data_IF_585778374266
#
_entry.id   IF_585778374266
#
_cell.length_a   1.000
_cell.length_b   1.000
_cell.length_c   1.000
_cell.angle_alpha   90.00
_cell.angle_beta   90.00
_cell.angle_gamma   90.00
#
_symmetry.space_group_name_H-M   'P 1'
#
loop_
_entity.id
_entity.type
_entity.pdbx_description
1 polymer ?
#
# COMPACT_ATOMS: atom_id res chain seq x y z
N UNK A 1 -10.52 -18.55 -5.60
CA UNK A 1 -9.90 -19.31 -5.09
C UNK A 1 -9.75 -18.86 -3.67
N UNK A 2 -10.30 -19.16 -2.32
CA UNK A 2 -10.22 -18.55 -1.29
C UNK A 2 -8.88 -18.73 -0.66
N UNK A 3 -7.78 -17.43 -0.38
CA UNK A 3 -6.65 -17.39 0.26
C UNK A 3 -6.30 -17.98 1.44
N UNK A 4 -7.28 -18.46 1.99
CA UNK A 4 -7.37 -19.34 3.66
C UNK A 4 -6.63 -20.80 3.28
N UNK A 5 -7.17 -21.11 2.07
CA UNK A 5 -6.25 -22.38 2.11
C UNK A 5 -4.80 -23.06 2.10
N UNK A 6 -4.09 -21.61 1.06
CA UNK A 6 -3.09 -21.76 0.29
C UNK A 6 -1.97 -21.85 1.41
N UNK A 7 -1.97 -21.67 2.43
CA UNK A 7 -0.83 -21.97 3.73
C UNK A 7 0.40 -21.11 3.35
N UNK A 8 0.31 -20.20 2.71
CA UNK A 8 1.12 -18.59 1.87
C UNK A 8 1.44 -18.44 2.79
N UNK A 9 2.82 -17.54 3.21
CA UNK A 9 3.11 -16.80 4.05
C UNK A 9 2.27 -15.25 3.27
N UNK A 10 1.65 -14.25 4.74
CA UNK A 10 1.29 -13.22 3.59
C UNK A 10 1.88 -11.95 4.57
N UNK A 11 1.79 -10.45 3.82
CA UNK A 11 2.01 -9.50 4.58
C UNK A 11 1.96 -8.66 3.39
N UNK A 12 2.57 -7.47 3.76
CA UNK A 12 2.52 -6.16 3.29
C UNK A 12 3.91 -6.10 2.35
N UNK A 13 4.14 -4.82 1.18
CA UNK A 13 4.93 -4.35 0.37
C UNK A 13 6.06 -3.23 1.11
N UNK A 14 7.25 -3.79 1.47
CA UNK A 14 8.15 -2.88 2.40
C UNK A 14 9.57 -2.73 1.11
N UNK A 15 10.14 -1.75 1.19
CA UNK A 15 11.33 -1.61 0.51
C UNK A 15 12.70 -1.79 1.34
N UNK A 16 13.14 -2.55 1.26
CA UNK A 16 14.34 -2.92 2.25
C UNK A 16 15.28 -2.03 2.52
N UNK A 17 15.65 -1.41 3.89
CA UNK A 17 16.23 -0.39 4.18
C UNK A 17 16.05 1.10 3.32
N UNK A 18 14.74 0.82 3.00
CA UNK A 18 14.50 2.03 1.92
C UNK A 18 14.29 2.81 1.31
N UNK A 19 15.30 1.61 0.67
CA UNK A 19 15.87 1.20 -0.70
C UNK A 19 14.75 2.69 -1.96
N UNK A 20 15.57 3.51 -2.89
CA UNK A 20 14.99 4.34 -3.46
C UNK A 20 14.53 5.86 -3.02
N UNK A 21 14.68 6.07 -1.77
CA UNK A 21 14.90 7.51 -0.69
C UNK A 21 15.95 8.44 -1.02
N UNK A 22 17.04 7.36 -0.64
CA UNK A 22 17.63 7.96 -0.93
C UNK A 22 19.02 7.59 -2.29
N UNK A 23 19.40 6.66 -2.36
CA UNK A 23 20.42 6.00 -3.42
C UNK A 23 19.56 4.86 -4.06
N UNK A 24 19.53 4.17 -5.10
CA UNK A 24 19.73 3.31 -5.37
C UNK A 24 20.74 1.74 -5.02
N UNK A 25 20.55 0.92 -4.15
CA UNK A 25 21.61 0.20 -4.12
C UNK A 25 20.82 -1.74 -4.67
N UNK A 26 21.53 -2.39 -5.61
CA UNK A 26 20.89 -3.29 -6.08
C UNK A 26 20.80 -4.42 -5.02
N UNK A 27 19.88 -5.48 -4.93
CA UNK A 27 19.53 -6.25 -3.43
C UNK A 27 20.23 -7.47 -3.83
N UNK A 28 20.54 -8.04 -4.96
CA UNK A 28 21.20 -9.18 -5.96
C UNK A 28 22.71 -9.07 -5.11
N UNK A 29 23.06 -10.23 -4.35
CA UNK A 29 24.64 -9.84 -3.83
C UNK A 29 25.48 -10.91 -4.85
N UNK A 30 25.11 -12.06 -4.59
CA UNK A 30 25.88 -13.70 -5.53
C UNK A 30 24.68 -14.08 -6.12
N UNK A 31 25.15 -14.63 -7.07
CA UNK A 31 24.26 -15.80 -8.13
C UNK A 31 25.34 -17.19 -8.20
N UNK A 32 24.58 -17.99 -8.19
CA UNK A 32 25.36 -19.59 -8.52
C UNK A 32 23.99 -20.07 -9.68
N UNK A 33 25.41 -20.29 -10.60
CA UNK A 33 24.95 -20.65 -11.28
C UNK A 33 25.10 -22.58 -11.78
N UNK A 34 24.37 -23.50 -11.29
CA UNK A 34 24.51 -24.68 -11.20
C UNK A 34 23.88 -25.92 -12.21
N UNK A 35 25.36 -26.23 -13.04
CA UNK A 35 24.69 -27.20 -14.72
C UNK A 35 25.28 -28.22 -14.56
N UNK A 36 25.03 -28.89 -15.69
CA UNK A 36 25.35 -30.36 -15.98
C UNK A 36 26.50 -29.91 -17.15
N UNK A 37 27.45 -30.64 -17.14
CA UNK A 37 27.90 -30.53 -18.46
C UNK A 37 27.35 -31.48 -19.53
N UNK A 38 27.72 -32.56 -19.23
CA UNK A 38 26.60 -33.34 -20.42
C UNK A 38 24.98 -33.66 -20.65
N UNK A 39 24.24 -33.34 -19.73
CA UNK A 39 23.03 -33.68 -19.60
C UNK A 39 22.34 -32.70 -20.64
N UNK A 40 21.28 -33.16 -21.37
CA UNK A 40 20.70 -32.11 -22.04
C UNK A 40 19.93 -31.30 -21.90
N UNK A 41 19.35 -31.21 -20.59
CA UNK A 41 18.56 -30.74 -19.74
C UNK A 41 18.91 -29.15 -19.39
N UNK A 42 20.57 -29.09 -19.34
CA UNK A 42 21.20 -28.35 -19.02
C UNK A 42 21.89 -27.56 -20.18
N UNK A 43 21.04 -27.89 -21.40
CA UNK A 43 21.83 -27.30 -22.83
C UNK A 43 21.85 -25.64 -22.51
N UNK A 44 20.87 -24.79 -22.20
CA UNK A 44 20.62 -23.61 -22.76
C UNK A 44 21.01 -22.62 -21.34
N UNK A 45 21.30 -23.54 -20.42
CA UNK A 45 22.25 -23.15 -19.83
C UNK A 45 23.91 -22.85 -19.71
N UNK A 46 24.36 -24.00 -20.55
CA UNK A 46 25.52 -23.83 -20.71
C UNK A 46 26.06 -22.92 -22.11
N UNK A 47 24.84 -22.85 -23.20
CA UNK A 47 25.10 -21.51 -23.85
C UNK A 47 24.51 -20.54 -23.72
N UNK A 48 24.21 -20.07 -22.14
CA UNK A 48 24.60 -18.54 -21.88
C UNK A 48 25.36 -18.58 -21.23
N UNK A 49 26.23 -19.59 -20.69
CA UNK A 49 27.40 -19.64 -19.75
C UNK A 49 28.78 -19.18 -20.68
N UNK A 50 28.56 -19.97 -22.28
CA UNK A 50 29.56 -19.55 -23.32
C UNK A 50 28.97 -18.41 -23.62
N UNK A 51 28.02 -17.29 -23.81
CA UNK A 51 28.07 -16.47 -24.65
C UNK A 51 27.70 -15.31 -24.29
N UNK A 52 26.83 -15.26 -22.90
CA UNK A 52 26.43 -14.01 -22.19
C UNK A 52 27.02 -13.55 -21.12
N UNK A 53 27.44 -14.81 -19.97
CA UNK A 53 27.93 -14.54 -18.61
C UNK A 53 28.80 -13.67 -18.74
N UNK A 54 29.86 -13.34 -19.55
CA UNK A 54 30.73 -12.36 -19.05
C UNK A 54 30.42 -11.28 -19.35
N UNK A 55 29.31 -10.41 -20.29
CA UNK A 55 29.30 -9.45 -20.65
C UNK A 55 28.08 -9.31 -19.64
N UNK A 56 27.09 -9.75 -19.13
CA UNK A 56 26.27 -10.12 -17.80
C UNK A 56 26.97 -9.68 -16.20
N UNK A 57 27.98 -9.82 -16.49
CA UNK A 57 29.28 -9.60 -15.15
C UNK A 57 29.53 -8.73 -15.21
N UNK A 58 29.89 -8.05 -16.31
CA UNK A 58 30.80 -6.68 -16.78
C UNK A 58 29.78 -5.59 -16.82
N UNK A 59 28.26 -6.08 -17.20
CA UNK A 59 27.18 -4.77 -17.04
C UNK A 59 26.65 -4.58 -15.36
N UNK A 60 26.84 -5.53 -14.81
CA UNK A 60 26.52 -5.75 -13.20
C UNK A 60 27.57 -5.67 -12.43
N UNK A 61 28.64 -4.93 -12.09
CA UNK A 61 29.67 -4.91 -10.93
C UNK A 61 29.59 -5.21 -9.95
N UNK A 62 28.39 -4.95 -9.06
CA UNK A 62 27.99 -5.35 -7.90
C UNK A 62 27.44 -7.16 -7.87
N UNK A 63 27.25 -7.79 -8.06
CA UNK A 63 26.92 -8.91 -8.01
C UNK A 63 27.94 -10.10 -9.10
N UNK A 64 28.11 -10.66 -7.63
CA UNK A 64 29.10 -12.19 -8.15
C UNK A 64 28.14 -12.96 -8.67
N UNK A 65 29.17 -13.44 -9.73
CA UNK A 65 28.48 -14.68 -10.38
C UNK A 65 29.40 -15.84 -10.17
N UNK A 66 28.91 -17.04 -9.54
CA UNK A 66 29.54 -18.53 -9.90
C UNK A 66 29.17 -19.28 -10.58
N UNK A 67 29.95 -20.28 -11.17
CA UNK A 67 29.21 -21.20 -12.29
C UNK A 67 30.11 -22.94 -11.31
N UNK A 68 29.10 -23.42 -10.81
CA UNK A 68 29.35 -24.90 -9.89
C UNK A 68 28.96 -25.87 -10.81
N UNK A 69 29.88 -26.49 -11.97
CA UNK A 69 29.39 -27.59 -12.40
C UNK A 69 28.71 -28.82 -11.24
N UNK A 70 27.39 -29.85 -12.06
CA UNK A 70 27.03 -30.66 -11.28
C UNK A 70 27.16 -31.90 -12.01
N UNK A 71 27.07 -33.07 -11.65
CA UNK A 71 27.58 -34.38 -12.61
C UNK A 71 25.85 -35.05 -12.61
N UNK A 72 24.97 -35.32 -13.30
CA UNK A 72 23.61 -35.62 -13.34
C UNK A 72 22.22 -35.04 -12.65
N UNK A 73 22.94 -33.89 -12.39
CA UNK A 73 21.67 -32.98 -11.19
C UNK A 73 21.23 -32.02 -12.47
N UNK A 74 19.89 -31.50 -12.45
CA UNK A 74 19.26 -30.57 -13.47
C UNK A 74 19.76 -29.38 -12.83
N UNK A 75 19.94 -27.97 -13.94
CA UNK A 75 20.02 -26.87 -14.13
C UNK A 75 19.62 -26.34 -12.92
N UNK A 76 20.03 -25.04 -12.45
CA UNK A 76 19.31 -24.07 -11.32
C UNK A 76 20.47 -23.15 -10.67
N UNK A 77 19.69 -21.89 -10.62
CA UNK A 77 19.79 -20.87 -10.47
C UNK A 77 20.15 -20.37 -8.89
N UNK A 78 20.65 -20.30 -8.63
CA UNK A 78 20.43 -19.92 -6.73
C UNK A 78 21.05 -18.55 -6.32
N UNK A 79 20.30 -17.80 -6.03
CA UNK A 79 20.20 -16.25 -6.18
C UNK A 79 20.45 -15.71 -4.40
N UNK A 80 20.99 -15.17 -4.25
CA UNK A 80 21.36 -14.82 -2.77
C UNK A 80 20.78 -13.46 -2.40
N UNK A 81 20.34 -12.65 -1.62
CA UNK A 81 20.03 -11.13 -1.65
C UNK A 81 20.42 -10.83 -0.55
N UNK A 82 20.88 -8.93 -0.48
CA UNK A 82 21.77 -8.45 0.66
C UNK A 82 20.66 -9.11 2.48
N UNK A 83 19.39 -9.37 2.23
CA UNK A 83 18.57 -9.15 3.12
C UNK A 83 18.84 -10.73 3.75
N UNK A 84 19.59 -11.77 3.20
CA UNK A 84 20.13 -13.15 3.43
C UNK A 84 19.00 -13.90 2.79
N UNK A 85 17.58 -13.50 1.97
CA UNK A 85 17.01 -14.13 1.35
C UNK A 85 17.71 -15.77 0.23
N UNK A 86 17.68 -16.40 -0.29
CA UNK A 86 17.73 -17.00 -0.89
C UNK A 86 16.25 -17.65 -2.14
N UNK A 87 16.69 -17.01 -3.55
CA UNK A 87 15.78 -17.25 -4.67
C UNK A 87 16.07 -18.50 -5.36
N UNK A 88 15.69 -20.00 -5.29
CA UNK A 88 15.82 -20.77 -6.32
C UNK A 88 15.14 -21.12 -7.28
N UNK A 89 15.57 -20.87 -8.58
CA UNK A 89 15.09 -21.41 -9.49
C UNK A 89 15.60 -22.66 -10.55
N UNK A 90 14.25 -23.75 -10.84
CA UNK A 90 14.86 -24.65 -11.58
C UNK A 90 15.02 -24.13 -13.22
N UNK A 91 16.10 -24.57 -13.61
CA UNK A 91 15.87 -24.08 -15.12
C UNK A 91 16.09 -25.17 -16.51
N UNK A 92 15.72 -26.63 -15.76
CA UNK A 92 15.36 -27.74 -16.46
C UNK A 92 14.69 -27.48 -17.96
N UNK A 93 15.19 -28.09 -18.78
CA UNK A 93 15.32 -27.61 -20.34
C UNK A 93 14.90 -25.89 -21.04
N UNK A 94 15.05 -25.08 -19.87
CA UNK A 94 15.16 -23.57 -20.27
C UNK A 94 16.15 -23.50 -21.86
N UNK A 95 15.55 -22.31 -22.74
CA UNK A 95 16.54 -22.11 -23.85
C UNK A 95 17.38 -21.08 -23.12
N UNK A 96 18.27 -20.30 -24.32
CA UNK A 96 18.96 -19.31 -23.46
C UNK A 96 18.23 -18.20 -22.86
N UNK A 97 17.52 -17.63 -23.89
CA UNK A 97 16.96 -16.49 -23.86
C UNK A 97 16.19 -16.82 -22.50
N UNK A 98 15.60 -17.63 -22.16
CA UNK A 98 14.92 -18.04 -20.96
C UNK A 98 15.52 -17.98 -20.15
N UNK A 99 17.10 -18.55 -20.01
CA UNK A 99 18.01 -18.32 -19.03
C UNK A 99 18.05 -16.73 -18.50
N UNK A 100 18.52 -16.06 -20.09
CA UNK A 100 18.62 -14.66 -19.78
C UNK A 100 17.59 -13.91 -18.79
N UNK A 101 16.24 -13.76 -19.26
CA UNK A 101 15.13 -13.17 -18.82
C UNK A 101 15.17 -13.62 -17.42
N UNK A 102 15.16 -15.13 -16.87
CA UNK A 102 15.23 -15.28 -14.98
C UNK A 102 16.50 -14.84 -14.76
N UNK A 103 18.14 -14.30 -15.29
CA UNK A 103 18.92 -13.30 -14.50
C UNK A 103 18.47 -12.29 -14.68
N UNK A 104 17.97 -11.88 -14.85
CA UNK A 104 17.18 -10.29 -15.78
C UNK A 104 16.05 -9.96 -14.41
N UNK A 105 14.91 -11.30 -14.17
CA UNK A 105 14.48 -11.42 -12.51
C UNK A 105 15.21 -11.07 -11.87
N UNK A 106 15.54 -11.96 -11.48
CA UNK A 106 16.24 -12.16 -10.26
C UNK A 106 17.41 -11.30 -10.19
N UNK A 107 17.86 -10.62 -10.97
CA UNK A 107 18.66 -9.10 -10.50
C UNK A 107 17.55 -7.89 -10.28
N UNK A 108 16.51 -8.14 -11.11
CA UNK A 108 15.63 -6.61 -10.54
C UNK A 108 14.97 -6.63 -8.97
N UNK A 109 14.98 -8.08 -8.68
CA UNK A 109 13.88 -8.31 -7.38
C UNK A 109 14.86 -8.56 -6.14
N UNK A 110 14.29 -8.01 -4.99
CA UNK A 110 14.80 -7.83 -3.67
C UNK A 110 14.53 -8.90 -3.18
N UNK A 111 13.58 -9.83 -3.48
CA UNK A 111 13.42 -11.43 -2.73
C UNK A 111 13.09 -12.50 -3.91
N UNK A 112 12.28 -13.33 -3.17
CA UNK A 112 12.10 -14.40 -4.36
C UNK A 112 9.75 -13.65 -3.93
N UNK A 113 9.84 -13.46 -5.03
CA UNK A 113 8.10 -12.11 -5.29
C UNK A 113 6.91 -13.45 -5.10
N UNK A 114 7.62 -14.88 -5.31
CA UNK A 114 6.42 -15.69 -5.50
C UNK A 114 6.13 -16.26 -4.13
N UNK A 115 7.14 -16.20 -2.91
CA UNK A 115 7.36 -17.20 -1.80
C UNK A 115 6.45 -16.24 -0.72
N UNK A 116 6.04 -14.99 -1.24
CA UNK A 116 4.68 -14.20 -0.47
C UNK A 116 3.69 -13.46 -0.87
N UNK A 117 2.57 -13.87 -0.40
CA UNK A 117 1.04 -12.97 -0.63
C UNK A 117 1.36 -11.83 0.11
N UNK A 118 1.20 -10.38 -1.28
CA UNK A 118 0.98 -9.21 -0.53
C UNK A 118 -0.71 -8.67 -0.13
N UNK A 119 -0.67 -8.40 0.82
CA UNK A 119 -2.12 -8.57 1.51
C UNK A 119 -2.83 -7.07 0.96
N UNK A 120 -1.84 -6.11 0.66
CA UNK A 120 -2.42 -4.37 -0.43
C UNK A 120 -1.26 -3.84 -1.05
N UNK A 121 -1.30 -3.93 -2.31
CA UNK A 121 -0.40 -3.27 -2.92
C UNK A 121 0.37 -2.21 -2.81
N UNK A 122 0.05 -1.37 -1.59
CA UNK A 122 0.89 0.09 -1.32
C UNK A 122 0.92 0.03 0.50
N UNK A 123 2.16 0.89 0.59
CA UNK A 123 2.89 1.03 1.86
C UNK A 123 3.19 2.45 1.95
N UNK A 124 2.46 3.14 3.21
CA UNK A 124 2.89 4.13 3.79
C UNK A 124 3.40 3.91 5.22
N UNK A 125 4.31 4.99 5.81
CA UNK A 125 4.54 5.33 7.01
C UNK A 125 3.98 6.15 7.59
N UNK A 126 3.40 7.23 6.46
CA UNK A 126 2.36 8.41 6.76
C UNK A 126 1.29 7.81 6.02
N UNK A 127 -0.11 7.44 6.90
CA UNK A 127 -1.28 7.20 6.56
C UNK A 127 -2.20 8.80 6.29
N UNK A 128 -2.12 9.54 7.64
CA UNK A 128 -2.74 10.61 7.82
C UNK A 128 -1.95 11.63 7.47
N UNK A 129 -1.96 12.96 7.35
CA UNK A 129 -1.16 14.42 7.20
C UNK A 129 -1.98 15.45 8.32
N UNK A 130 -3.18 15.09 8.69
CA UNK A 130 -4.33 16.08 9.48
C UNK A 130 -4.34 15.77 10.99
N UNK A 131 -4.35 14.56 11.02
CA UNK A 131 -4.88 13.38 12.01
C UNK A 131 -5.54 12.12 11.60
N UNK A 132 -5.67 11.33 12.32
CA UNK A 132 -6.42 10.18 12.20
C UNK A 132 -7.45 10.38 12.58
N UNK A 133 -8.87 9.92 11.99
CA UNK A 133 -10.10 9.81 12.72
C UNK A 133 -10.42 9.34 13.79
N UNK A 134 -10.74 10.17 14.33
CA UNK A 134 -11.17 9.94 15.71
C UNK A 134 -12.59 9.87 16.33
N UNK A 135 -13.54 9.08 17.10
CA UNK A 135 -14.80 9.09 17.42
C UNK A 135 -15.49 10.26 17.76
N UNK A 136 -14.86 11.08 18.44
CA UNK A 136 -14.72 12.76 18.75
C UNK A 136 -14.18 13.72 18.26
N UNK A 137 -13.75 13.64 16.59
CA UNK A 137 -13.15 14.84 15.44
C UNK A 137 -14.35 15.04 15.52
N UNK A 138 -15.29 14.94 15.52
CA UNK A 138 -16.12 16.05 14.90
C UNK A 138 -17.97 16.22 16.27
N UNK A 139 -17.20 15.62 17.20
CA UNK A 139 -18.08 15.88 18.40
C UNK A 139 -18.12 17.26 18.84
N UNK A 140 -19.14 18.16 19.30
CA UNK A 140 -18.96 19.33 20.34
C UNK A 140 -18.39 18.99 21.45
N UNK A 141 -17.18 19.61 22.13
CA UNK A 141 -16.66 19.21 23.56
C UNK A 141 -17.63 19.20 24.65
N UNK A 142 -18.69 19.62 24.38
CA UNK A 142 -19.82 20.39 25.70
C UNK A 142 -19.84 18.64 25.97
N UNK A 143 -20.33 17.83 24.92
CA UNK A 143 -20.77 16.56 25.74
C UNK A 143 -20.09 16.22 26.42
N UNK A 144 -18.75 16.53 26.83
CA UNK A 144 -17.67 15.75 27.58
C UNK A 144 -18.00 16.38 29.04
N UNK A 145 -18.48 17.28 28.91
CA UNK A 145 -18.92 18.05 30.31
C UNK A 145 -20.22 17.73 31.48
N UNK A 146 -21.28 17.62 30.02
CA UNK A 146 -22.64 17.34 30.64
C UNK A 146 -22.75 15.81 31.40
N UNK A 147 -23.65 15.79 31.91
CA UNK A 147 -24.33 15.03 32.69
C UNK A 147 -25.38 14.23 32.04
N UNK A 148 -25.11 12.97 31.57
CA UNK A 148 -25.95 12.51 31.27
C UNK A 148 -27.26 11.89 31.35
N UNK A 149 -28.57 11.93 31.81
CA UNK A 149 -29.45 12.70 30.07
C UNK A 149 -29.54 13.79 30.53
N UNK A 150 -28.93 14.73 28.98
CA UNK A 150 -29.40 15.75 29.04
C UNK A 150 -30.47 16.41 28.33
N UNK A 151 -31.70 17.08 28.97
CA UNK A 151 -32.78 17.47 27.94
C UNK A 151 -32.49 18.16 26.72
N UNK A 152 -31.54 19.34 27.22
CA UNK A 152 -31.06 19.95 25.74
C UNK A 152 -30.16 19.57 24.75
N UNK A 153 -29.52 18.79 24.88
CA UNK A 153 -29.03 17.98 24.24
C UNK A 153 -29.46 16.78 23.33
N UNK A 154 -30.61 16.25 24.33
CA UNK A 154 -31.77 15.43 23.90
C UNK A 154 -32.66 16.09 22.76
N UNK A 155 -32.83 17.44 22.98
CA UNK A 155 -33.96 17.75 22.12
C UNK A 155 -33.89 17.67 20.91
N UNK A 156 -34.86 17.35 19.82
CA UNK A 156 -34.61 17.15 18.35
C UNK A 156 -34.57 18.87 18.02
N UNK A 157 -33.43 18.90 17.10
CA UNK A 157 -32.99 20.38 16.61
C UNK A 157 -34.40 20.89 15.84
N UNK A 158 -34.43 21.87 15.82
CA UNK A 158 -36.15 22.51 14.92
C UNK A 158 -34.94 23.50 13.87
N UNK A 159 -35.22 23.07 12.72
CA UNK A 159 -34.21 23.81 11.63
C UNK A 159 -35.23 25.07 11.01
N UNK A 160 -37.08 25.11 11.28
CA UNK A 160 -37.60 25.73 10.87
C UNK A 160 -38.46 26.59 11.79
N UNK A 161 -38.95 27.19 11.86
CA UNK A 161 -40.15 27.76 12.63
C UNK A 161 -41.44 27.08 13.13
N UNK A 162 -41.79 26.45 14.19
CA UNK A 162 -43.52 26.20 13.84
C UNK A 162 -44.06 26.94 13.51
N UNK A 163 -45.18 26.46 12.79
CA UNK A 163 -46.29 26.97 12.54
C UNK A 163 -46.82 28.10 13.58
N UNK A 164 -47.23 27.40 14.88
CA UNK A 164 -47.05 28.36 16.04
C UNK A 164 -46.32 29.42 16.10
N UNK A 165 -44.99 29.37 16.13
CA UNK A 165 -44.05 29.81 16.68
C UNK A 165 -44.38 31.60 15.28
N UNK A 166 -44.61 30.73 14.06
CA UNK A 166 -44.62 31.96 13.25
C UNK A 166 -46.28 32.62 13.54
N UNK A 167 -47.48 32.01 13.63
CA UNK A 167 -48.57 32.77 13.84
C UNK A 167 -48.05 33.94 15.19
N UNK A 168 -47.82 33.08 16.07
CA UNK A 168 -47.13 34.19 17.27
C UNK A 168 -46.41 35.51 16.72
N UNK A 169 -45.59 35.69 15.72
CA UNK A 169 -45.16 35.97 15.46
C UNK A 169 -45.54 37.06 13.98
N UNK A 170 -46.51 36.94 13.99
CA UNK A 170 -47.44 37.51 12.65
C UNK A 170 -48.47 38.25 13.62
N UNK A 171 -49.03 38.00 14.96
CA UNK A 171 -49.95 38.44 15.67
C UNK A 171 -49.17 39.33 16.34
N UNK A 172 -47.81 39.11 16.79
CA UNK A 172 -46.59 40.46 17.68
C UNK A 172 -46.75 41.36 16.30
N UNK A 173 -46.16 41.42 15.43
CA UNK A 173 -45.65 42.09 14.26
C UNK A 173 -47.69 43.27 14.13
N UNK A 174 -48.76 42.64 14.30
CA UNK A 174 -49.79 43.50 13.91
C UNK A 174 -49.93 43.88 15.01
N UNK A 175 -50.01 43.68 16.29
CA UNK A 175 -50.04 44.70 17.41
C UNK A 175 -48.78 45.75 17.75
N UNK A 176 -47.51 45.44 16.87
CA UNK A 176 -46.97 46.42 16.66
C UNK A 176 -47.45 47.55 15.73
N UNK A 177 -47.94 47.23 14.83
CA UNK A 177 -48.77 48.18 13.66
C UNK A 177 -49.40 48.44 14.05
N UNK A 178 -50.64 48.27 15.07
CA UNK A 178 -52.15 48.59 15.45
C UNK A 178 -51.38 50.07 16.38
N UNK A 179 -50.40 49.78 16.92
CA UNK A 179 -49.60 50.43 18.17
C UNK A 179 -48.91 52.03 17.60
N UNK A 180 -48.46 51.37 16.43
CA UNK A 180 -47.77 53.11 15.80
C UNK A 180 -48.95 53.43 15.26
N UNK A 181 -50.15 52.87 14.38
CA UNK A 181 -51.40 53.84 13.96
C UNK A 181 -51.92 54.17 14.83
N UNK A 182 -52.00 54.08 16.32
CA UNK A 182 -52.57 55.11 17.28
C UNK A 182 -51.89 55.93 18.06
N UNK A 183 -50.58 56.04 17.56
CA UNK A 183 -49.58 56.83 18.09
C UNK A 183 -49.54 58.51 16.87
N UNK A 184 -50.04 57.58 15.77
CA UNK A 184 -49.89 58.55 14.46
C UNK A 184 -50.91 59.49 14.25
N UNK A 185 -52.14 58.60 14.84
CA UNK A 185 -53.86 59.56 14.97
C UNK A 185 -53.49 60.43 16.62
N UNK A 186 -52.72 60.42 17.72
CA UNK A 186 -52.57 60.95 18.40
C UNK A 186 -51.57 61.91 18.09
N UNK A 187 -50.56 62.04 17.48
CA UNK A 187 -49.44 63.16 17.16
C UNK A 187 -50.44 64.10 15.44
N UNK A 188 -51.68 63.36 14.98
CA UNK A 188 -52.26 64.16 14.41
C UNK A 188 -53.71 65.25 14.91
N UNK A 189 -54.02 64.45 15.78
CA UNK A 189 -55.07 65.33 16.85
C UNK A 189 -54.36 66.86 17.82
#
# INVERSE_FOLDING_TARGET
MANAQLGLKSGFPRAHLANGIGRFVGQLQRVTLKFCKSHGASRGMRDFIENDLVDYAKSNPGVVVYVKPRRHRGPVIKAEYLNGETHWISCRQFTRECVVKHMELVRTQSRDGSAMRLRKLWHTEFPSIQGPWTPFTFRDPKLNITELPNKEEGACPKYEPTATEEIIRLFKEQQLEDKRDLEEKQLKN
#
